data_IF_280695780356
#
_entry.id   IF_280695780356
#
_cell.length_a   1.000
_cell.length_b   1.000
_cell.length_c   1.000
_cell.angle_alpha   90.00
_cell.angle_beta   90.00
_cell.angle_gamma   90.00
#
_symmetry.space_group_name_H-M   'P 1'
#
loop_
_entity.id
_entity.type
_entity.pdbx_description
1 polymer ?
#
# COMPACT_ATOMS: atom_id res chain seq x y z
N UNK A 1 -8.57 12.94 12.29
CA UNK A 1 -7.63 13.27 10.60
C UNK A 1 -7.99 11.65 10.09
N UNK A 2 -8.79 11.25 9.26
CA UNK A 2 -8.98 10.21 8.21
C UNK A 2 -7.88 9.51 7.88
N UNK A 3 -7.18 8.73 8.35
CA UNK A 3 -6.19 7.73 8.05
C UNK A 3 -6.28 6.82 6.84
N UNK A 4 -6.80 7.38 5.87
CA UNK A 4 -6.89 7.01 4.59
C UNK A 4 -5.84 6.58 3.73
N UNK A 5 -5.37 5.71 3.57
CA UNK A 5 -5.05 4.96 2.71
C UNK A 5 -4.78 5.61 0.97
N UNK A 6 -3.32 6.18 0.81
CA UNK A 6 -3.33 7.34 -0.70
C UNK A 6 -3.35 5.73 -1.83
N UNK A 7 -4.57 5.44 -2.81
CA UNK A 7 -4.62 5.03 -3.91
C UNK A 7 -4.23 6.15 -5.17
N UNK A 8 -3.02 5.47 -5.90
CA UNK A 8 -2.99 5.67 -7.17
C UNK A 8 -3.54 5.08 -8.43
N UNK A 9 -3.41 5.83 -9.79
CA UNK A 9 -3.87 4.63 -10.86
C UNK A 9 -2.44 5.14 -12.00
N UNK A 10 -2.17 4.15 -11.94
CA UNK A 10 -0.45 3.83 -13.03
C UNK A 10 -1.39 2.93 -14.19
N UNK A 11 -2.45 2.65 -14.83
CA UNK A 11 -3.14 1.53 -15.22
C UNK A 11 -2.93 2.75 -17.01
N UNK A 12 -2.87 3.63 -16.84
CA UNK A 12 -2.86 4.22 -18.62
C UNK A 12 -1.40 5.30 -18.74
N UNK A 13 -0.28 4.30 -17.81
CA UNK A 13 0.84 5.14 -17.95
C UNK A 13 2.16 4.09 -18.02
N UNK A 14 3.43 4.18 -18.57
CA UNK A 14 4.34 3.57 -17.61
C UNK A 14 4.66 4.88 -16.44
N UNK A 15 5.37 4.27 -15.22
CA UNK A 15 5.32 4.69 -13.62
C UNK A 15 6.90 4.01 -14.11
N UNK A 16 7.87 5.15 -13.37
CA UNK A 16 9.32 4.71 -13.13
C UNK A 16 9.55 4.58 -11.30
N UNK A 17 9.65 3.63 -10.69
CA UNK A 17 9.36 3.02 -9.41
C UNK A 17 11.01 4.23 -8.68
N UNK A 18 12.20 4.37 -9.74
CA UNK A 18 13.50 4.77 -9.00
C UNK A 18 12.91 6.14 -8.94
N UNK A 19 12.49 7.01 -10.21
CA UNK A 19 12.33 8.72 -10.17
C UNK A 19 11.07 9.15 -9.56
N UNK A 20 10.29 8.42 -9.84
CA UNK A 20 9.03 9.19 -9.47
C UNK A 20 8.49 8.96 -8.30
N UNK A 21 8.72 7.55 -7.53
CA UNK A 21 8.04 7.20 -5.89
C UNK A 21 8.34 8.53 -5.27
N UNK A 22 8.89 9.42 -4.90
CA UNK A 22 9.41 10.28 -4.32
C UNK A 22 8.14 11.33 -3.97
N UNK A 23 7.66 11.90 -5.42
CA UNK A 23 6.31 12.28 -5.68
C UNK A 23 5.11 11.42 -6.55
N UNK A 24 5.06 10.55 -5.94
CA UNK A 24 3.80 9.89 -6.39
C UNK A 24 2.29 10.80 -6.44
N UNK A 25 2.11 11.48 -5.04
CA UNK A 25 0.97 12.69 -5.35
C UNK A 25 0.92 13.31 -6.55
N UNK A 26 1.69 14.15 -7.18
CA UNK A 26 2.53 14.71 -8.16
C UNK A 26 2.16 13.94 -9.75
N UNK A 27 2.82 12.54 -9.74
CA UNK A 27 3.36 11.80 -10.49
C UNK A 27 1.76 11.05 -11.14
N UNK A 28 0.66 10.52 -10.02
CA UNK A 28 0.11 9.46 -10.85
C UNK A 28 -1.15 10.29 -10.40
N UNK A 29 -2.52 10.31 -11.28
CA UNK A 29 -3.61 10.59 -10.73
C UNK A 29 -4.48 9.43 -9.76
N UNK A 30 -5.19 10.45 -8.78
CA UNK A 30 -6.02 9.06 -7.63
C UNK A 30 -6.52 8.59 -7.88
N UNK A 31 -6.48 6.99 -7.65
CA UNK A 31 -7.64 6.43 -8.00
C UNK A 31 -9.22 6.60 -7.45
N UNK A 32 -10.03 7.24 -8.52
CA UNK A 32 -11.22 7.38 -8.38
C UNK A 32 -12.14 6.30 -8.93
N UNK A 33 -11.93 5.04 -9.11
CA UNK A 33 -12.30 3.85 -9.51
C UNK A 33 -13.19 3.16 -8.43
N UNK A 34 -13.97 2.32 -8.20
CA UNK A 34 -14.73 1.98 -7.65
C UNK A 34 -14.13 0.54 -7.56
N UNK A 35 -14.38 -0.63 -7.99
CA UNK A 35 -13.78 -1.84 -8.29
C UNK A 35 -12.90 -1.34 -9.28
N UNK A 36 -11.75 -2.74 -8.75
CA UNK A 36 -10.55 -2.74 -9.46
C UNK A 36 -10.63 -3.45 -10.66
N UNK A 37 -10.45 -3.28 -11.94
CA UNK A 37 -11.15 -3.84 -13.70
C UNK A 37 -10.11 -4.94 -13.10
N UNK A 38 -10.49 -6.28 -13.93
CA UNK A 38 -10.16 -7.83 -14.40
C UNK A 38 -8.84 -7.30 -14.80
N UNK A 39 -7.65 -8.14 -14.69
CA UNK A 39 -6.84 -7.97 -15.33
C UNK A 39 -5.47 -6.78 -14.61
N UNK A 40 -6.29 -5.98 -14.03
CA UNK A 40 -4.94 -5.43 -13.05
C UNK A 40 -4.40 -5.76 -11.85
N UNK A 41 -3.28 -5.25 -11.29
CA UNK A 41 -2.75 -5.88 -10.13
C UNK A 41 -2.45 -4.44 -9.61
N UNK A 42 -2.04 -5.00 -8.24
CA UNK A 42 -1.75 -3.55 -7.18
C UNK A 42 -0.39 -3.53 -6.76
N UNK A 43 0.71 -2.20 -6.57
CA UNK A 43 1.62 -2.12 -5.85
C UNK A 43 1.81 -1.65 -4.48
N UNK A 44 1.91 -2.37 -3.28
CA UNK A 44 1.44 -1.40 -2.69
C UNK A 44 3.03 -0.92 -1.89
N UNK A 45 3.22 0.37 -0.96
CA UNK A 45 4.09 0.75 -0.62
C UNK A 45 3.90 0.14 1.12
N UNK A 46 4.74 -0.37 1.51
CA UNK A 46 4.46 -1.03 3.34
C UNK A 46 5.44 -0.78 3.95
N UNK A 47 5.41 -0.74 5.16
CA UNK A 47 6.29 -0.74 6.62
C UNK A 47 5.59 -2.33 7.28
N UNK A 48 6.88 -2.90 7.75
CA UNK A 48 6.66 -3.97 8.47
C UNK A 48 7.34 -3.74 9.90
N UNK A 49 6.69 -3.94 11.26
CA UNK A 49 7.50 -4.22 12.32
C UNK A 49 7.04 -5.13 13.15
N UNK A 50 8.08 -5.66 13.82
CA UNK A 50 7.80 -6.81 14.71
C UNK A 50 8.49 -6.78 16.07
N UNK A 51 7.75 -7.04 17.18
CA UNK A 51 7.83 -6.83 18.39
C UNK A 51 7.83 -8.15 19.57
N UNK A 52 8.11 -8.14 20.38
CA UNK A 52 8.51 -9.47 21.36
C UNK A 52 7.21 -8.62 22.48
N UNK A 53 6.08 -9.37 22.22
CA UNK A 53 4.57 -8.31 23.25
C UNK A 53 4.36 -9.89 24.47
N UNK A 54 3.49 -9.57 25.13
CA UNK A 54 2.44 -10.36 25.88
C UNK A 54 1.32 -10.50 25.23
N UNK A 55 0.78 -11.61 24.53
CA UNK A 55 -0.35 -11.74 24.14
C UNK A 55 -1.83 -12.13 25.52
N UNK A 56 -2.51 -11.54 25.17
CA UNK A 56 -3.48 -12.18 26.05
C UNK A 56 -3.77 -13.44 26.38
N UNK A 57 -3.20 -13.17 27.51
CA UNK A 57 -3.97 -15.02 28.66
C UNK A 57 -2.87 -15.89 28.55
N UNK A 58 -1.49 -15.45 28.11
CA UNK A 58 -0.82 -16.67 27.44
C UNK A 58 0.64 -15.88 28.45
N UNK A 59 1.85 -17.11 29.34
CA UNK A 59 2.85 -16.99 29.98
C UNK A 59 3.91 -17.13 28.49
N UNK A 60 4.73 -15.94 28.63
CA UNK A 60 5.66 -15.80 27.70
C UNK A 60 5.47 -14.35 26.88
N UNK A 61 6.47 -14.12 25.97
CA UNK A 61 6.91 -13.35 25.00
C UNK A 61 6.21 -14.05 23.42
N UNK A 62 4.95 -13.20 22.83
CA UNK A 62 4.48 -13.82 21.50
C UNK A 62 5.15 -12.99 20.92
N UNK A 63 5.79 -13.04 19.36
CA UNK A 63 5.96 -12.39 18.38
C UNK A 63 4.92 -11.47 17.90
N UNK A 64 4.30 -10.53 17.59
CA UNK A 64 3.55 -9.57 17.54
C UNK A 64 4.59 -8.96 15.86
N UNK A 65 3.38 -9.03 14.89
CA UNK A 65 3.69 -8.41 13.57
C UNK A 65 2.69 -7.04 13.25
N UNK A 66 3.00 -6.21 12.87
CA UNK A 66 2.53 -4.99 12.54
C UNK A 66 2.76 -4.49 11.08
N UNK A 67 1.54 -4.34 10.23
CA UNK A 67 1.66 -4.39 8.55
C UNK A 67 1.08 -2.93 8.33
N UNK A 68 1.86 -1.80 7.93
CA UNK A 68 1.05 -0.39 7.76
C UNK A 68 1.01 -0.01 6.35
N UNK A 69 0.30 -0.13 5.61
CA UNK A 69 -0.07 0.51 4.42
C UNK A 69 0.28 2.21 4.08
N UNK A 70 1.60 2.26 3.32
CA UNK A 70 1.32 3.32 3.40
C UNK A 70 0.85 4.40 1.80
N UNK A 71 0.42 3.53 0.68
CA UNK A 71 0.18 3.72 -0.63
C UNK A 71 0.14 2.72 -1.16
N UNK A 72 -0.47 2.81 -2.50
CA UNK A 72 -0.94 1.67 -3.47
C UNK A 72 -1.42 2.56 -4.96
N UNK A 73 -0.92 1.60 -5.81
CA UNK A 73 -0.87 1.87 -6.94
C UNK A 73 -2.01 0.81 -7.98
N UNK A 74 -3.01 1.08 -8.33
CA UNK A 74 -3.37 0.68 -9.55
C UNK A 74 -2.63 0.26 -10.96
N UNK A 75 -2.45 -0.78 -11.47
CA UNK A 75 -1.41 -1.25 -12.36
C UNK A 75 -1.75 -2.08 -13.53
N UNK A 76 -1.83 -1.82 -14.65
CA UNK A 76 -2.10 -2.77 -15.77
C UNK A 76 -3.57 -2.50 -16.24
N UNK A 77 -3.86 -3.22 -17.15
CA UNK A 77 -4.99 -3.16 -17.95
C UNK A 77 -6.39 -2.78 -17.66
N UNK A 78 -7.46 -2.51 -18.21
CA UNK A 78 -7.91 -2.79 -19.68
C UNK A 78 -6.92 -1.41 -20.50
#
# INVERSE_FOLDING_TARGET
>A
MSTTVPVYDARHREFDFDTELPSLATALPRWTGGEIPIGSFIVVGYTVASYLGKAQGQDGKVLHIGNNILWAIVCGTP
#
